data_IF_831811921483
#
_entry.id   IF_831811921483
#
_cell.length_a   1.000
_cell.length_b   1.000
_cell.length_c   1.000
_cell.angle_alpha   90.00
_cell.angle_beta   90.00
_cell.angle_gamma   90.00
#
_symmetry.space_group_name_H-M   'P 1'
#
loop_
_entity.id
_entity.type
_entity.pdbx_description
1 polymer ?
#
# COMPACT_ATOMS: atom_id res chain seq x y z
N UNK A 1 11.94 6.99 -2.89
CA UNK A 1 11.04 7.17 -4.27
C UNK A 1 11.38 5.96 -5.17
N UNK A 2 12.81 6.22 -5.65
CA UNK A 2 13.34 6.16 -7.02
C UNK A 2 13.19 4.20 -7.34
N UNK A 3 13.07 3.85 -5.91
CA UNK A 3 13.74 1.49 -6.10
C UNK A 3 12.63 1.45 -5.74
N UNK A 4 11.29 1.88 -5.76
CA UNK A 4 9.56 1.45 -5.82
C UNK A 4 9.26 1.66 -6.96
N UNK A 5 9.58 2.26 -7.96
CA UNK A 5 9.15 1.86 -9.66
C UNK A 5 10.15 1.96 -10.25
N UNK A 6 10.78 0.98 -10.29
CA UNK A 6 11.76 0.10 -11.00
C UNK A 6 13.68 0.52 -11.05
N UNK A 7 14.06 1.07 -9.74
CA UNK A 7 15.28 1.49 -9.43
C UNK A 7 15.53 0.53 -8.61
N UNK A 8 17.15 0.91 -8.37
CA UNK A 8 17.55 -0.73 -7.19
C UNK A 8 18.79 -1.69 -7.82
N UNK A 9 18.85 -2.62 -7.07
CA UNK A 9 19.70 -4.26 -7.33
C UNK A 9 18.97 -4.65 -7.36
N UNK A 10 18.93 -5.89 -7.90
CA UNK A 10 17.96 -7.28 -8.63
C UNK A 10 17.52 -7.71 -6.89
N UNK A 11 18.52 -7.26 -5.78
CA UNK A 11 18.51 -8.32 -4.51
C UNK A 11 17.06 -7.21 -4.23
N UNK A 12 17.27 -5.65 -4.16
CA UNK A 12 16.15 -4.77 -3.41
C UNK A 12 15.16 -4.91 -4.33
N UNK A 13 15.16 -5.29 -5.70
CA UNK A 13 14.13 -5.19 -6.71
C UNK A 13 13.09 -6.44 -6.26
N UNK A 14 13.90 -7.46 -5.33
CA UNK A 14 13.26 -9.02 -5.06
C UNK A 14 12.50 -8.65 -3.73
N UNK A 15 13.05 -7.67 -3.18
CA UNK A 15 12.57 -8.00 -1.47
C UNK A 15 11.09 -6.92 -1.53
N UNK A 16 11.39 -6.00 -2.43
CA UNK A 16 9.85 -4.87 -2.87
C UNK A 16 8.92 -5.83 -3.67
N UNK A 17 9.47 -6.55 -4.11
CA UNK A 17 8.44 -7.93 -5.06
C UNK A 17 7.81 -9.21 -3.65
N UNK A 18 8.69 -9.58 -3.19
CA UNK A 18 7.93 -10.20 -1.73
C UNK A 18 7.25 -9.54 -0.61
N UNK A 19 7.42 -8.28 -1.04
CA UNK A 19 6.55 -7.27 0.18
C UNK A 19 5.38 -6.85 -0.63
N UNK A 20 4.99 -6.71 -1.80
CA UNK A 20 3.58 -6.63 -2.45
C UNK A 20 3.03 -7.86 -2.57
N UNK A 21 4.05 -9.25 -2.85
CA UNK A 21 3.30 -10.57 -2.70
C UNK A 21 2.51 -10.95 -1.66
N UNK A 22 3.57 -10.70 -0.53
CA UNK A 22 2.88 -10.54 0.70
C UNK A 22 1.75 -9.83 1.20
N UNK A 23 1.98 -9.02 0.69
CA UNK A 23 0.70 -7.97 0.82
C UNK A 23 -0.97 -8.07 0.20
N UNK A 24 -0.51 -8.64 -1.12
CA UNK A 24 -1.51 -9.29 -2.07
C UNK A 24 -2.31 -10.47 -1.59
N UNK A 25 -1.63 -11.28 -0.91
CA UNK A 25 -1.92 -12.39 -0.12
C UNK A 25 -2.82 -12.06 1.11
N UNK A 26 -2.89 -11.40 1.59
CA UNK A 26 -2.93 -10.53 3.48
C UNK A 26 -4.18 -9.39 2.78
N UNK A 27 -4.19 -9.20 1.57
CA UNK A 27 -5.12 -7.96 1.59
C UNK A 27 -6.54 -7.78 1.58
N UNK A 28 -7.45 -9.07 2.03
CA UNK A 28 -8.88 -9.72 2.65
C UNK A 28 -8.89 -9.11 4.00
N UNK A 29 -7.33 -9.79 4.59
CA UNK A 29 -7.05 -9.19 6.03
C UNK A 29 -6.76 -8.00 6.72
N UNK A 30 -5.76 -7.41 5.80
CA UNK A 30 -5.02 -5.98 5.90
C UNK A 30 -5.29 -5.15 4.99
N UNK A 31 -6.29 -4.03 5.14
CA UNK A 31 -6.58 -3.48 4.02
C UNK A 31 -5.79 -2.31 3.89
N UNK A 32 -5.11 -1.66 4.49
CA UNK A 32 -3.86 -0.30 3.89
C UNK A 32 -2.68 -1.07 3.47
N UNK A 33 -2.29 -0.46 2.53
CA UNK A 33 -0.78 -0.79 2.08
C UNK A 33 0.07 -0.76 2.84
N UNK A 34 0.52 -0.14 3.52
CA UNK A 34 1.49 0.66 4.33
C UNK A 34 3.13 0.62 4.50
N UNK A 35 3.34 -1.03 3.87
CA UNK A 35 4.64 -1.83 4.38
C UNK A 35 5.97 -1.24 3.55
N UNK A 36 5.36 -1.21 2.20
CA UNK A 36 6.41 -1.17 1.67
C UNK A 36 7.09 0.81 1.88
N UNK A 37 6.33 1.66 2.50
CA UNK A 37 7.46 2.87 2.58
C UNK A 37 7.94 2.77 3.94
N UNK A 38 7.56 1.97 5.00
CA UNK A 38 8.08 1.62 6.38
C UNK A 38 9.43 0.91 6.23
N UNK A 39 9.28 -0.11 4.84
CA UNK A 39 10.53 -0.66 4.57
C UNK A 39 11.59 -0.12 4.15
N UNK A 40 11.19 0.89 3.32
CA UNK A 40 12.13 2.07 2.45
C UNK A 40 12.92 2.65 3.79
N UNK A 41 12.07 3.52 4.43
CA UNK A 41 12.85 4.48 5.65
C UNK A 41 13.50 3.65 6.75
N UNK A 42 13.13 2.12 6.94
CA UNK A 42 14.50 1.47 7.71
C UNK A 42 14.83 0.98 7.33
N UNK A 43 15.25 0.57 5.87
CA UNK A 43 16.14 -0.22 5.33
C UNK A 43 17.25 1.42 5.17
N UNK A 44 16.80 2.87 5.17
CA UNK A 44 17.51 3.93 4.88
C UNK A 44 18.94 4.28 5.95
N UNK A 45 17.62 4.01 7.40
CA UNK A 45 18.34 3.81 8.45
C UNK A 45 19.63 2.68 8.86
N UNK A 46 19.06 1.65 8.18
CA UNK A 46 19.97 0.44 8.80
C UNK A 46 19.33 0.05 10.04
N UNK A 47 18.00 0.23 9.96
CA UNK A 47 17.39 0.04 11.33
C UNK A 47 17.16 -1.43 11.86
N UNK A 48 17.76 -1.67 13.31
CA UNK A 48 17.72 -2.76 13.29
C UNK A 48 16.89 -3.18 14.97
N UNK A 49 15.73 -4.23 14.94
CA UNK A 49 15.05 -4.16 16.15
C UNK A 49 15.96 -5.00 17.32
N UNK A 50 16.45 -3.90 17.91
CA UNK A 50 17.03 -4.07 19.83
C UNK A 50 16.15 -4.56 20.67
N UNK A 51 15.02 -4.29 20.99
CA UNK A 51 13.74 -4.46 21.77
C UNK A 51 12.75 -5.92 21.61
N UNK A 52 12.90 -6.92 22.20
CA UNK A 52 12.08 -8.21 22.00
C UNK A 52 10.63 -7.78 21.85
N UNK A 53 10.26 -8.20 21.51
CA UNK A 53 8.48 -8.05 21.39
C UNK A 53 7.79 -8.77 22.61
N UNK A 54 7.22 -8.17 23.69
CA UNK A 54 6.19 -8.54 24.80
C UNK A 54 5.27 -9.45 24.13
N UNK A 55 5.13 -10.58 24.41
CA UNK A 55 4.20 -11.86 24.24
C UNK A 55 2.86 -11.43 25.68
N UNK A 56 1.54 -11.25 25.05
CA UNK A 56 0.73 -11.36 26.51
C UNK A 56 -0.16 -12.15 26.42
N UNK A 57 -0.21 -13.31 27.21
CA UNK A 57 -1.21 -14.25 27.17
C UNK A 57 -2.79 -14.04 27.32
N UNK A 58 -3.63 -14.24 27.29
CA UNK A 58 -4.74 -14.45 27.22
C UNK A 58 -5.46 -14.58 29.26
N UNK A 59 -5.91 -13.56 29.66
CA UNK A 59 -6.21 -13.22 31.18
C UNK A 59 -4.47 -13.00 31.85
N UNK A 60 -3.66 -13.07 31.14
CA UNK A 60 -2.45 -12.82 31.94
C UNK A 60 -2.50 -11.05 32.55
N UNK A 61 -1.63 -10.96 33.79
CA UNK A 61 -1.35 -9.75 34.11
C UNK A 61 -0.95 -8.67 33.81
N UNK A 62 -0.62 -7.54 32.94
CA UNK A 62 -0.06 -6.62 32.66
C UNK A 62 0.56 -6.00 33.58
N UNK A 63 1.89 -5.98 33.94
CA UNK A 63 2.75 -5.89 35.15
C UNK A 63 3.29 -4.55 34.07
N UNK A 64 4.05 -3.34 35.01
CA UNK A 64 4.56 -2.12 34.65
C UNK A 64 5.77 -2.50 33.48
N UNK A 65 6.69 -3.58 34.16
CA UNK A 65 7.58 -4.15 33.27
C UNK A 65 7.42 -4.24 31.97
N UNK A 66 6.15 -4.81 31.89
CA UNK A 66 5.94 -5.55 30.43
C UNK A 66 5.23 -4.24 29.42
N UNK A 67 4.63 -3.26 30.09
CA UNK A 67 3.85 -2.27 29.51
C UNK A 67 5.45 -1.61 29.18
N UNK A 68 6.20 -1.20 29.94
CA UNK A 68 7.40 -0.19 29.65
C UNK A 68 8.21 -0.84 28.89
N UNK A 69 8.51 -2.37 28.92
CA UNK A 69 9.12 -3.00 27.79
C UNK A 69 8.49 -2.47 26.35
N UNK A 70 7.24 -2.76 25.96
CA UNK A 70 6.29 -2.90 24.86
C UNK A 70 6.49 -1.33 24.25
N UNK A 71 6.31 -0.52 25.73
CA UNK A 71 6.25 1.11 25.13
C UNK A 71 7.46 1.81 24.25
N UNK A 72 9.11 1.21 25.28
CA UNK A 72 10.38 1.43 24.32
C UNK A 72 10.23 0.66 23.04
N UNK A 73 10.04 -1.21 23.09
CA UNK A 73 9.64 -1.32 21.76
C UNK A 73 9.09 0.12 20.69
N UNK A 74 7.91 0.33 20.93
CA UNK A 74 7.33 1.00 19.63
C UNK A 74 8.19 2.41 20.08
N UNK A 75 8.40 3.27 20.61
CA UNK A 75 9.19 4.69 20.56
C UNK A 75 10.04 4.34 19.69
N UNK A 76 11.13 3.26 20.13
CA UNK A 76 12.17 3.02 19.20
C UNK A 76 12.41 3.04 17.76
N UNK A 77 11.08 1.78 17.43
CA UNK A 77 10.41 1.55 16.22
C UNK A 77 9.83 2.90 15.24
N UNK A 78 8.66 3.26 16.31
CA UNK A 78 8.54 4.62 15.62
C UNK A 78 9.47 5.67 15.36
N UNK A 79 10.58 6.38 16.34
CA UNK A 79 11.42 7.29 16.17
C UNK A 79 12.34 6.64 14.57
N UNK A 80 12.66 5.51 14.10
CA UNK A 80 13.66 5.09 12.90
C UNK A 80 12.13 5.54 11.96
N UNK A 81 10.72 5.93 12.26
CA UNK A 81 10.05 5.94 10.70
C UNK A 81 10.35 7.32 10.93
N UNK A 82 10.72 8.73 11.24
CA UNK A 82 10.45 10.02 11.33
C UNK A 82 11.73 10.29 10.46
N UNK A 83 10.79 11.25 9.17
CA UNK A 83 11.74 12.26 8.21
C UNK A 83 12.35 12.38 8.60
N UNK A 84 13.36 12.79 7.74
CA UNK A 84 14.51 13.76 8.17
C UNK A 84 13.88 15.62 8.38
N UNK A 85 12.98 15.72 8.13
CA UNK A 85 11.96 17.19 8.26
C UNK A 85 11.76 17.32 9.72
N UNK A 86 11.70 15.84 10.46
CA UNK A 86 10.96 15.04 11.44
C UNK A 86 9.25 15.12 11.16
N UNK A 87 8.61 14.83 10.34
CA UNK A 87 7.24 14.45 10.33
C UNK A 87 7.50 13.31 10.11
N UNK A 88 6.17 12.42 10.33
CA UNK A 88 5.88 11.08 9.90
C UNK A 88 4.83 10.94 9.15
N UNK A 89 5.86 9.81 7.67
CA UNK A 89 5.08 9.77 6.72
C UNK A 89 3.83 8.47 7.25
N UNK A 90 2.98 8.92 6.28
CA UNK A 90 1.68 8.05 6.44
C UNK A 90 1.01 7.89 5.11
N UNK A 91 0.51 6.33 5.16
CA UNK A 91 -0.13 6.22 3.92
C UNK A 91 -1.94 6.72 4.55
N UNK A 92 -2.39 8.01 3.42
CA UNK A 92 -3.60 8.51 3.60
C UNK A 92 -4.35 7.38 2.61
N UNK A 93 -5.03 6.30 3.03
CA UNK A 93 -6.21 5.59 1.80
C UNK A 93 -7.08 5.78 2.19
N UNK A 94 -7.93 4.92 1.54
CA UNK A 94 -9.55 5.03 2.39
C UNK A 94 -10.22 4.99 0.89
N UNK A 95 -10.73 6.56 0.13
CA UNK A 95 -11.62 6.31 -0.50
C UNK A 95 -10.99 6.24 -2.14
N UNK A 96 -11.68 5.32 -2.90
CA UNK A 96 -11.76 4.34 -3.75
C UNK A 96 -12.40 5.16 -5.40
N UNK A 97 -12.71 6.53 -4.93
CA UNK A 97 -13.07 7.22 -5.50
C UNK A 97 -12.58 8.76 -5.95
N UNK A 98 -10.72 8.54 -5.96
CA UNK A 98 -9.87 9.66 -6.12
C UNK A 98 -9.29 9.49 -6.97
N UNK A 99 -8.28 8.22 -7.03
CA UNK A 99 -7.50 7.93 -8.26
C UNK A 99 -8.24 7.78 -9.20
N UNK A 100 -9.47 6.98 -9.68
CA UNK A 100 -10.16 7.20 -11.04
C UNK A 100 -10.45 8.23 -11.74
N UNK A 101 -11.04 9.33 -10.98
CA UNK A 101 -11.57 10.44 -11.73
C UNK A 101 -10.09 11.08 -12.38
N UNK A 102 -8.89 11.28 -11.47
CA UNK A 102 -8.18 12.05 -11.35
C UNK A 102 -7.63 11.45 -12.75
N UNK A 103 -7.31 9.75 -13.06
CA UNK A 103 -6.37 9.11 -14.21
C UNK A 103 -7.73 9.80 -15.57
N UNK A 104 -8.32 9.66 -15.53
CA UNK A 104 -9.65 9.62 -16.46
C UNK A 104 -9.44 11.35 -16.95
N UNK A 105 -9.43 12.50 -15.67
CA UNK A 105 -9.29 13.83 -16.47
C UNK A 105 -7.72 13.97 -16.76
N UNK A 106 -7.09 13.66 -16.95
CA UNK A 106 -5.29 13.59 -17.24
C UNK A 106 -5.54 12.98 -18.88
N UNK A 107 -6.55 11.71 -18.70
CA UNK A 107 -6.47 11.46 -20.05
C UNK A 107 -6.89 12.04 -21.33
N UNK A 108 -8.49 12.71 -20.74
CA UNK A 108 -9.63 13.81 -21.25
C UNK A 108 -8.71 14.85 -21.97
N UNK A 109 -7.47 15.36 -20.73
CA UNK A 109 -6.79 16.56 -20.89
C UNK A 109 -5.38 16.08 -21.99
N UNK A 110 -4.86 14.98 -22.16
CA UNK A 110 -4.17 14.60 -23.42
C UNK A 110 -3.17 14.39 -22.67
N UNK A 111 -2.66 14.14 -21.14
CA UNK A 111 -1.48 14.06 -21.02
C UNK A 111 -0.74 12.85 -19.98
N UNK A 112 -1.64 11.66 -20.22
CA UNK A 112 -1.45 10.41 -19.74
C UNK A 112 -0.15 10.16 -19.65
N UNK A 113 0.32 10.24 -20.68
CA UNK A 113 1.88 9.64 -20.78
C UNK A 113 2.80 10.39 -20.01
N UNK A 114 2.48 12.12 -20.07
CA UNK A 114 3.49 13.00 -19.28
C UNK A 114 3.21 12.92 -18.30
N UNK A 115 1.90 12.53 -17.42
CA UNK A 115 2.27 12.51 -15.76
C UNK A 115 1.50 11.52 -15.57
N UNK A 116 1.76 10.10 -16.08
CA UNK A 116 1.20 8.89 -15.84
C UNK A 116 2.05 7.97 -16.65
N UNK A 117 3.77 7.84 -16.57
CA UNK A 117 4.72 7.38 -17.35
C UNK A 117 4.11 5.85 -17.04
N UNK A 118 5.22 4.59 -17.76
CA UNK A 118 4.88 3.62 -17.73
C UNK A 118 4.49 2.92 -16.30
N UNK A 119 6.10 3.03 -15.41
CA UNK A 119 5.75 2.50 -14.08
C UNK A 119 4.76 2.94 -13.10
N UNK A 120 4.70 4.50 -13.35
CA UNK A 120 3.01 5.00 -12.53
C UNK A 120 1.83 4.10 -12.86
N UNK A 121 1.55 3.79 -14.08
CA UNK A 121 0.53 2.94 -14.22
C UNK A 121 0.60 1.60 -14.00
N UNK A 122 1.68 0.78 -13.84
CA UNK A 122 1.61 -0.10 -12.89
C UNK A 122 1.14 -0.45 -11.79
N UNK A 123 1.59 0.87 -11.31
CA UNK A 123 1.48 1.10 -9.44
C UNK A 123 -0.10 1.48 -9.45
N UNK A 124 -0.70 2.15 -10.52
CA UNK A 124 -1.99 2.64 -10.60
C UNK A 124 -3.21 1.18 -10.85
N UNK A 125 -2.80 0.27 -11.67
CA UNK A 125 -3.26 -1.07 -11.79
C UNK A 125 -3.36 -1.50 -10.25
N UNK A 126 -1.81 -1.73 -9.86
CA UNK A 126 -1.66 -2.83 -8.69
C UNK A 126 -2.26 -2.44 -7.60
N UNK A 127 -2.25 -0.66 -7.58
CA UNK A 127 -3.38 -0.41 -6.23
C UNK A 127 -4.61 -0.70 -6.78
N UNK A 128 -5.63 -0.31 -7.63
CA UNK A 128 -6.70 -0.97 -7.79
C UNK A 128 -7.00 -2.27 -7.89
N UNK A 129 -6.21 -3.31 -7.97
CA UNK A 129 -6.06 -4.31 -8.04
C UNK A 129 -6.01 -5.06 -6.51
N UNK A 130 -5.20 -4.13 -5.49
CA UNK A 130 -5.20 -4.89 -3.81
C UNK A 130 -6.57 -4.28 -3.50
N UNK A 131 -7.18 -3.25 -4.00
CA UNK A 131 -8.67 -3.27 -2.89
C UNK A 131 -9.55 -3.86 -3.93
N UNK A 132 -9.54 -4.37 -5.00
CA UNK A 132 -10.76 -5.64 -5.47
C UNK A 132 -11.07 -6.51 -4.46
N UNK A 133 -12.18 -6.26 -4.61
CA UNK A 133 -13.13 -7.52 -3.58
C UNK A 133 -13.36 -8.65 -4.32
N UNK A 134 -13.80 -10.14 -3.37
CA UNK A 134 -14.03 -11.27 -4.03
C UNK A 134 -14.82 -11.32 -5.06
N UNK A 135 -15.94 -10.22 -5.22
CA UNK A 135 -16.81 -10.37 -5.73
C UNK A 135 -16.50 -9.92 -7.40
N UNK A 136 -15.47 -9.45 -7.15
CA UNK A 136 -14.50 -8.68 -8.71
C UNK A 136 -14.62 -6.70 -8.84
N UNK A 137 -15.61 -6.13 -7.45
CA UNK A 137 -15.93 -5.07 -7.58
C UNK A 137 -15.35 -4.47 -7.11
N UNK A 138 -15.52 -3.40 -6.92
CA UNK A 138 -14.76 -2.06 -5.67
C UNK A 138 -15.53 -1.50 -5.01
N UNK A 139 -15.47 -0.98 -3.88
CA UNK A 139 -16.61 -0.16 -2.42
C UNK A 139 -16.30 1.11 -2.67
N UNK A 140 -16.82 1.85 -1.59
CA UNK A 140 -16.74 3.56 -1.76
C UNK A 140 -15.52 3.70 -1.11
N UNK A 141 -15.34 2.50 -0.25
CA UNK A 141 -13.57 2.84 0.23
C UNK A 141 -13.23 1.38 0.37
N UNK A 142 -11.85 1.53 1.13
CA UNK A 142 -10.88 0.18 0.80
C UNK A 142 -11.61 -1.14 1.68
N UNK A 143 -12.47 -0.81 2.72
CA UNK A 143 -13.48 -1.71 3.65
C UNK A 143 -14.52 -2.44 3.03
N UNK A 144 -14.75 -1.00 2.03
CA UNK A 144 -15.97 -0.95 1.92
C UNK A 144 -16.68 -2.15 0.84
N UNK A 145 -18.23 -2.98 0.96
CA UNK A 145 -18.54 -4.28 -0.05
C UNK A 145 -18.44 -3.41 -1.35
N UNK A 146 -18.98 -3.81 -2.71
CA UNK A 146 -18.69 -3.50 -3.58
C UNK A 146 -19.89 -2.68 -4.40
N UNK A 147 -19.82 -1.35 -4.81
CA UNK A 147 -20.83 -0.60 -5.47
C UNK A 147 -20.82 -0.53 -7.06
N UNK A 148 -21.70 -0.16 -7.71
CA UNK A 148 -21.58 0.15 -9.27
C UNK A 148 -20.97 1.55 -9.26
N UNK A 149 -21.24 2.07 -8.13
CA UNK A 149 -20.05 3.82 -8.43
C UNK A 149 -18.72 3.50 -8.93
N UNK A 150 -17.95 2.53 -7.37
CA UNK A 150 -16.42 2.45 -7.73
C UNK A 150 -16.33 1.33 -8.03
N UNK A 151 -16.62 0.40 -9.15
CA UNK A 151 -16.85 -0.89 -9.86
C UNK A 151 -16.51 0.00 -11.29
N UNK A 152 -17.02 1.00 -11.81
CA UNK A 152 -17.38 1.29 -12.82
C UNK A 152 -16.30 2.29 -13.51
N UNK A 153 -16.00 3.31 -11.92
CA UNK A 153 -14.98 3.80 -11.83
C UNK A 153 -13.65 3.37 -12.16
N UNK A 154 -13.52 2.05 -11.39
CA UNK A 154 -12.05 1.58 -11.43
C UNK A 154 -11.94 0.25 -12.45
N UNK A 155 -13.12 0.35 -13.31
CA UNK A 155 -13.39 -0.32 -14.54
C UNK A 155 -12.81 0.53 -15.49
N UNK A 156 -13.33 1.68 -15.90
CA UNK A 156 -12.50 3.06 -16.74
C UNK A 156 -11.30 2.86 -16.67
N UNK A 157 -10.88 3.24 -15.26
CA UNK A 157 -9.39 3.78 -15.25
C UNK A 157 -8.77 2.64 -15.43
N UNK A 158 -8.77 1.33 -15.18
CA UNK A 158 -7.92 -0.14 -15.77
C UNK A 158 -7.95 0.01 -17.25
N UNK A 159 -8.67 1.07 -18.04
CA UNK A 159 -8.91 0.06 -19.56
C UNK A 159 -8.29 1.59 -20.15
N UNK A 160 -8.30 2.98 -19.39
CA UNK A 160 -7.06 3.83 -19.64
C UNK A 160 -5.86 3.98 -19.43
N UNK A 161 -5.08 3.08 -18.35
CA UNK A 161 -3.84 2.71 -17.93
C UNK A 161 -3.49 1.36 -18.94
N UNK A 162 -4.12 0.57 -19.57
CA UNK A 162 -3.46 -0.18 -20.27
C UNK A 162 -4.52 -1.47 -20.51
N UNK A 163 -4.84 -1.75 -19.80
CA UNK A 163 -5.72 -3.31 -19.45
C UNK A 163 -7.07 -3.36 -20.64
N UNK A 164 -6.91 -4.48 -21.54
CA UNK A 164 -7.72 -4.65 -22.38
C UNK A 164 -9.23 -5.38 -21.97
N UNK A 165 -10.29 -5.37 -22.51
CA UNK A 165 -11.41 -5.32 -22.52
C UNK A 165 -11.64 -6.91 -21.88
N UNK A 166 -11.12 -7.80 -21.67
CA UNK A 166 -11.22 -9.37 -21.54
C UNK A 166 -9.78 -9.74 -20.21
N UNK A 167 -8.74 -8.87 -20.30
CA UNK A 167 -7.42 -8.79 -19.82
C UNK A 167 -7.76 -8.25 -18.03
N UNK A 168 -8.61 -8.08 -17.46
CA UNK A 168 -8.70 -8.00 -16.02
C UNK A 168 -8.28 -9.45 -15.15
N UNK A 169 -7.41 -9.18 -14.07
CA UNK A 169 -7.51 -10.41 -12.87
C UNK A 169 -8.48 -10.58 -11.96
N UNK A 170 -8.99 -11.56 -11.68
CA UNK A 170 -9.91 -11.77 -10.75
C UNK A 170 -11.40 -11.53 -10.61
N UNK A 171 -11.63 -11.86 -11.82
CA UNK A 171 -13.35 -11.16 -12.57
C UNK A 171 -12.95 -9.74 -12.52
N UNK A 172 -12.01 -8.67 -12.87
CA UNK A 172 -12.27 -7.65 -12.52
C UNK A 172 -12.62 -7.44 -14.61
#
# INVERSE_FOLDING_TARGET
MPSMLGGGTPEERAQVEEVRQNFYKNRYQVKPSGDLWRMQFLKEKNFKPKIPAVKIEEGEEITYDKATSALRRAVHFWSALQASDGHWPAENAGPLFFLPPLVMCVYITGHLDTVFPAEYRKEILRCIYYHQNEDGGWGLHIEGHSTMFCTVLSYICMRRVGVGPDAGQDNA
#
